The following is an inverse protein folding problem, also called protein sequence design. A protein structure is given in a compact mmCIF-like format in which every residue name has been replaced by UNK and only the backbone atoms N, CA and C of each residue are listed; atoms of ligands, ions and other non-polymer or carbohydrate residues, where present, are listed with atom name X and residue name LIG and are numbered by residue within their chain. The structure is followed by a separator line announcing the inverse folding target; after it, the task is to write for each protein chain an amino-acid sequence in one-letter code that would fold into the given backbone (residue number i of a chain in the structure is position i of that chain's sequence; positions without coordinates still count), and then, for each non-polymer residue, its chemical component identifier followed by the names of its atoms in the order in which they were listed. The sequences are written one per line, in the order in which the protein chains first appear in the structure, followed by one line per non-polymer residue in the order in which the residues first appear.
data_IF_066499217254
#
_entry.id   IF_066499217254
#
_cell.length_a   1.000
_cell.length_b   1.000
_cell.length_c   1.000
_cell.angle_alpha   90.00
_cell.angle_beta   90.00
_cell.angle_gamma   90.00
#
_symmetry.space_group_name_H-M   'P 1'
#
loop_
_entity.id
_entity.type
_entity.pdbx_description
1 polymer ?
#
# COMPACT_ATOMS: atom_id res chain seq x y z
N UNK A 1 -15.15 6.72 24.62
CA UNK A 1 -15.31 6.90 23.45
C UNK A 1 -16.95 7.32 23.08
N UNK A 2 -17.46 8.18 22.10
CA UNK A 2 -18.97 8.28 22.05
C UNK A 2 -19.35 7.40 20.85
N UNK A 3 -20.39 6.87 20.23
CA UNK A 3 -21.12 5.91 19.36
C UNK A 3 -20.46 6.74 17.64
N UNK A 4 -20.56 8.17 17.83
CA UNK A 4 -20.25 9.20 16.57
C UNK A 4 -19.04 8.76 16.17
N UNK A 5 -17.63 8.74 17.62
CA UNK A 5 -16.43 8.87 17.19
C UNK A 5 -15.85 7.46 16.71
N UNK A 6 -16.72 6.43 16.98
CA UNK A 6 -16.51 5.29 16.24
C UNK A 6 -17.00 4.62 14.73
N UNK A 7 -17.81 5.48 14.66
CA UNK A 7 -18.42 6.08 13.45
C UNK A 7 -17.81 6.35 12.59
N UNK A 8 -17.06 7.27 12.60
CA UNK A 8 -16.16 8.48 11.89
C UNK A 8 -15.08 7.79 11.87
N UNK A 9 -14.32 7.19 12.95
CA UNK A 9 -12.63 5.92 12.81
C UNK A 9 -13.39 5.32 11.62
N UNK A 10 -14.52 4.40 11.52
CA UNK A 10 -14.51 3.31 10.90
C UNK A 10 -14.51 4.20 9.01
N UNK A 11 -15.67 5.13 9.06
CA UNK A 11 -15.27 5.70 8.29
C UNK A 11 -14.16 6.18 7.45
N UNK A 12 -13.33 6.94 7.82
CA UNK A 12 -12.03 7.22 7.90
C UNK A 12 -11.19 6.14 7.50
N UNK A 13 -11.32 4.70 8.55
CA UNK A 13 -10.43 3.61 7.80
C UNK A 13 -10.99 3.02 6.25
N UNK A 14 -11.87 2.70 6.14
CA UNK A 14 -12.77 2.39 4.91
C UNK A 14 -11.82 3.77 3.66
N UNK A 15 -12.48 4.65 3.66
CA UNK A 15 -11.89 5.85 2.96
C UNK A 15 -10.34 5.78 2.55
N UNK A 16 -10.00 5.49 3.64
CA UNK A 16 -7.75 5.11 3.30
C UNK A 16 -7.14 4.65 3.00
N UNK A 17 -8.22 3.04 3.25
CA UNK A 17 -7.90 1.65 3.03
C UNK A 17 -8.51 1.98 1.01
N UNK A 18 -9.49 2.47 0.74
CA UNK A 18 -9.65 3.08 -0.23
C UNK A 18 -8.91 3.22 -1.05
N UNK A 19 -8.40 4.77 -0.91
CA UNK A 19 -7.28 5.24 -1.37
C UNK A 19 -6.01 4.82 -1.92
N UNK A 20 -5.29 3.91 -0.71
CA UNK A 20 -4.67 2.97 -0.86
C UNK A 20 -4.71 2.10 -1.75
N UNK A 21 -5.79 1.33 -1.76
CA UNK A 21 -5.49 0.61 -3.39
C UNK A 21 -6.04 1.44 -4.29
N UNK A 22 -6.89 2.55 -4.85
CA UNK A 22 -7.13 3.15 -5.80
C UNK A 22 -5.51 3.56 -5.97
N UNK A 23 -4.49 4.04 -5.14
CA UNK A 23 -2.87 4.16 -5.36
C UNK A 23 -2.32 3.12 -6.13
N UNK A 24 -2.53 2.05 -5.09
CA UNK A 24 -1.91 0.68 -5.63
C UNK A 24 -2.02 0.17 -7.02
N UNK A 25 -3.36 0.11 -7.52
CA UNK A 25 -4.12 -0.15 -8.42
C UNK A 25 -3.45 1.17 -9.59
N UNK A 26 -3.17 2.62 -9.77
CA UNK A 26 -2.93 3.17 -10.58
C UNK A 26 -0.94 3.40 -10.62
N UNK A 27 -0.60 2.41 -9.08
CA UNK A 27 0.96 2.62 -9.66
C UNK A 27 0.81 0.82 -10.63
N UNK A 28 -0.10 0.18 -10.31
CA UNK A 28 0.11 -1.05 -11.17
C UNK A 28 -0.11 -0.74 -12.88
N UNK A 29 -1.40 0.35 -13.20
CA UNK A 29 -1.45 0.66 -14.20
C UNK A 29 -0.48 1.30 -14.81
N UNK A 30 0.17 2.36 -14.05
CA UNK A 30 1.57 3.52 -14.88
C UNK A 30 2.66 2.55 -14.87
N UNK A 31 2.65 1.04 -14.40
CA UNK A 31 3.50 0.53 -14.78
C UNK A 31 3.04 -0.16 -15.34
N UNK A 32 2.56 -0.97 -15.90
CA UNK A 32 2.03 -1.54 -17.02
C UNK A 32 1.88 -0.85 -18.51
N UNK A 33 1.55 0.89 -18.32
CA UNK A 33 2.22 1.55 -18.82
C UNK A 33 3.34 1.64 -19.40
N UNK A 34 4.21 1.99 -18.44
CA UNK A 34 5.41 1.32 -18.22
C UNK A 34 6.48 0.38 -19.36
N UNK A 35 5.44 -0.38 -19.86
CA UNK A 35 6.03 -1.72 -20.55
C UNK A 35 6.79 -2.40 -19.34
N UNK A 36 7.04 -1.92 -18.15
CA UNK A 36 7.44 -2.65 -17.02
C UNK A 36 7.56 -4.46 -17.32
N UNK A 37 8.42 -5.06 -17.46
CA UNK A 37 8.61 -6.56 -17.55
C UNK A 37 7.19 -7.17 -16.59
N UNK A 38 6.17 -7.88 -16.68
CA UNK A 38 5.59 -9.13 -15.51
C UNK A 38 5.90 -9.02 -14.65
N UNK A 39 7.44 -9.41 -14.63
CA UNK A 39 8.27 -10.29 -13.44
C UNK A 39 8.92 -9.11 -12.42
N UNK A 40 9.17 -7.86 -12.86
CA UNK A 40 9.28 -6.71 -12.63
C UNK A 40 8.28 -6.13 -11.22
N UNK A 41 6.89 -5.94 -11.85
CA UNK A 41 5.75 -6.02 -11.19
C UNK A 41 5.54 -6.67 -10.14
N UNK A 42 5.34 -7.73 -10.40
CA UNK A 42 5.12 -9.44 -9.59
C UNK A 42 6.46 -9.21 -8.35
N UNK A 43 7.15 -8.78 -8.70
CA UNK A 43 8.46 -8.18 -7.56
C UNK A 43 8.27 -7.09 -6.68
N UNK A 44 7.74 -6.19 -6.89
CA UNK A 44 7.72 -4.65 -6.54
C UNK A 44 6.47 -5.32 -5.48
N UNK A 45 5.11 -5.81 -5.96
CA UNK A 45 3.68 -5.99 -5.43
C UNK A 45 4.54 -7.33 -4.41
N UNK A 46 5.18 -8.06 -4.42
CA UNK A 46 5.36 -9.08 -3.87
C UNK A 46 6.12 -9.05 -2.74
N UNK A 47 7.29 -7.91 -3.14
CA UNK A 47 7.69 -7.49 -1.56
C UNK A 47 6.90 -6.69 -0.72
N UNK A 48 6.39 -5.89 -1.36
CA UNK A 48 5.42 -4.84 -0.67
C UNK A 48 4.64 -5.52 -0.16
N UNK A 49 3.31 -6.53 -0.32
CA UNK A 49 2.38 -7.47 0.43
C UNK A 49 3.29 -8.41 1.74
N UNK A 50 4.42 -9.10 1.15
CA UNK A 50 5.11 -9.72 2.11
C UNK A 50 5.64 -8.77 3.06
N UNK A 51 5.89 -7.64 3.24
CA UNK A 51 6.21 -6.80 4.33
C UNK A 51 5.24 -6.22 4.81
N UNK A 52 3.86 -5.68 3.95
CA UNK A 52 2.94 -4.97 4.24
C UNK A 52 1.92 -5.61 5.55
N UNK A 53 1.76 -7.05 4.93
CA UNK A 53 0.93 -8.29 5.88
C UNK A 53 1.32 -8.15 7.17
N UNK A 54 2.42 -8.77 7.33
CA UNK A 54 2.76 -9.26 8.56
C UNK A 54 2.68 -7.78 9.58
N UNK A 55 2.80 -6.64 9.09
CA UNK A 55 2.94 -5.47 9.68
C UNK A 55 1.17 -5.36 10.18
N UNK A 56 0.80 -5.50 8.67
CA UNK A 56 -1.05 -5.45 9.05
C UNK A 56 -1.79 -6.56 10.38
N UNK A 57 -0.95 -7.83 10.34
CA UNK A 57 -1.01 -8.82 11.22
C UNK A 57 -0.80 -9.01 12.87
N UNK A 58 0.59 -7.90 12.69
CA UNK A 58 0.89 -7.43 14.10
C UNK A 58 -0.31 -6.51 15.23
N UNK A 59 -0.36 -5.50 13.97
CA UNK A 59 -1.18 -4.39 14.46
C UNK A 59 -2.64 -5.03 15.13
N UNK A 60 -3.00 -5.71 14.02
CA UNK A 60 -4.15 -6.57 14.38
C UNK A 60 -4.17 -7.54 16.10
N UNK A 61 -2.95 -7.52 16.21
CA UNK A 61 -2.57 -9.35 17.33
C UNK A 61 -2.46 -8.35 18.47
N UNK A 62 -1.78 -7.13 18.70
CA UNK A 62 -1.53 -6.14 19.91
C UNK A 62 -2.83 -5.34 19.65
N UNK A 63 -3.86 -6.00 19.16
CA UNK A 63 -5.28 -4.53 19.23
C UNK A 63 -5.11 -3.38 18.79
N UNK A 64 -4.02 -2.64 18.11
CA UNK A 64 -3.93 -1.73 17.17
C UNK A 64 -4.60 -1.78 15.73
N UNK A 65 -5.10 -2.44 15.41
CA UNK A 65 -5.81 -3.16 14.35
C UNK A 65 -5.68 -2.07 13.37
N UNK A 66 -6.27 -0.51 13.64
CA UNK A 66 -6.19 0.78 12.38
C UNK A 66 -4.74 1.03 12.31
N UNK A 67 -4.07 1.58 13.42
CA UNK A 67 -2.57 1.57 13.11
C UNK A 67 -1.77 0.37 12.40
N UNK A 68 -1.82 -0.75 12.41
CA UNK A 68 -1.33 -1.99 11.99
C UNK A 68 -1.66 -1.83 10.01
N UNK A 69 -3.05 -1.70 10.13
CA UNK A 69 -3.25 -1.78 8.68
C UNK A 69 -3.33 -0.50 8.42
N UNK A 70 -2.63 1.11 8.62
CA UNK A 70 -1.79 1.89 8.04
C UNK A 70 -0.42 1.68 7.68
N UNK A 71 0.02 1.59 8.78
CA UNK A 71 1.42 0.85 8.97
C UNK A 71 1.88 -0.30 7.60
N UNK A 72 1.05 -1.04 7.57
CA UNK A 72 1.24 -2.45 6.59
C UNK A 72 1.00 -1.88 4.97
N UNK A 73 -0.01 -1.11 4.97
CA UNK A 73 -0.57 -0.61 3.58
C UNK A 73 0.70 0.21 3.17
N UNK A 74 1.05 1.44 3.92
CA UNK A 74 2.13 2.36 3.83
C UNK A 74 3.10 1.79 3.46
N UNK A 75 4.01 0.16 4.47
CA UNK A 75 5.02 -0.34 4.06
C UNK A 75 4.60 -0.81 2.62
N UNK A 76 3.79 -1.97 2.36
CA UNK A 76 3.35 -2.07 1.16
C UNK A 76 3.76 -1.43 -0.10
N UNK A 77 3.11 0.11 -0.23
CA UNK A 77 3.48 1.39 -0.83
C UNK A 77 4.57 2.08 -0.79
N UNK A 78 5.37 2.30 0.06
CA UNK A 78 6.70 2.49 -0.16
C UNK A 78 7.74 1.34 -0.87
N UNK A 79 7.72 0.09 -0.32
CA UNK A 79 8.33 -0.84 -1.10
C UNK A 79 7.89 -0.88 -2.59
N UNK A 80 7.07 -1.09 -3.03
CA UNK A 80 6.59 -1.65 -4.17
C UNK A 80 7.21 -0.04 -5.15
N UNK A 81 6.82 1.16 -4.62
CA UNK A 81 7.56 2.26 -5.28
C UNK A 81 8.95 2.56 -5.52
N UNK A 82 9.48 1.92 -4.69
CA UNK A 82 11.00 2.25 -3.68
C UNK A 82 11.65 1.21 -4.75
N UNK A 83 10.92 -0.40 -5.13
CA UNK A 83 11.80 -1.24 -6.04
C UNK A 83 11.15 -0.97 -7.30
N UNK A 84 10.44 0.12 -7.63
CA UNK A 84 10.27 0.52 -8.88
C UNK A 84 11.28 1.20 -9.50
N UNK A 85 11.71 2.83 -8.55
CA UNK A 85 11.67 3.92 -8.77
C UNK A 85 13.71 3.39 -8.69
N UNK A 86 14.38 2.39 -7.21
CA UNK A 86 15.79 2.31 -6.86
C UNK A 86 16.05 1.19 -7.80
N UNK A 87 15.21 0.45 -8.44
CA UNK A 87 15.86 -1.36 -8.79
C UNK A 87 15.66 -0.94 -10.38
N UNK A 88 14.45 -0.69 -10.63
CA UNK A 88 14.27 -0.87 -12.04
C UNK A 88 14.53 0.24 -12.30
N UNK A 89 14.75 1.49 -11.66
CA UNK A 89 15.72 2.84 -12.65
C UNK A 89 14.33 3.65 -12.51
N UNK A 90 13.15 3.06 -12.70
CA UNK A 90 12.12 4.17 -13.49
C UNK A 90 11.96 5.71 -12.56
N UNK A 91 11.77 6.83 -13.16
CA UNK A 91 11.87 8.00 -12.47
C UNK A 91 10.45 8.55 -12.01
N UNK A 92 10.22 8.80 -10.29
CA UNK A 92 9.09 9.09 -9.71
C UNK A 92 8.00 9.69 -10.72
N UNK A 93 8.98 10.66 -11.25
CA UNK A 93 7.80 11.57 -12.34
C UNK A 93 7.42 10.89 -13.61
N UNK A 94 7.98 9.59 -13.72
CA UNK A 94 6.54 8.95 -15.03
C UNK A 94 5.77 8.15 -14.32
N UNK A 95 5.72 8.05 -13.16
CA UNK A 95 4.86 6.93 -12.12
C UNK A 95 3.15 7.94 -11.84
N UNK A 96 3.49 9.17 -11.50
CA UNK A 96 2.72 10.13 -11.67
C UNK A 96 2.79 11.45 -12.38
#
# INVERSE_FOLDING_TARGET
MSRQSINFLKLLLIFFTGMLAAATWHLYLSAQNLHLGLTNLAWAFGLGFSAGLPIAALGAFFKYLLEGIFAGLAVCYLLALGYIVIWVGIPIVWIY
#
